data_IF_599610334999
#
_entry.id   IF_599610334999
#
_cell.length_a   1.000
_cell.length_b   1.000
_cell.length_c   1.000
_cell.angle_alpha   90.00
_cell.angle_beta   90.00
_cell.angle_gamma   90.00
#
_symmetry.space_group_name_H-M   'P 1'
#
loop_
_entity.id
_entity.type
_entity.pdbx_description
1 polymer ?
#
# COMPACT_ATOMS: atom_id res chain seq x y z
N UNK A 1 -12.57 5.36 10.30
CA UNK A 1 -11.52 4.23 10.17
C UNK A 1 -12.11 2.89 10.34
N UNK A 2 -12.61 2.13 9.58
CA UNK A 2 -13.45 1.13 9.36
C UNK A 2 -12.80 -0.22 9.52
N UNK A 3 -11.77 -0.44 9.06
CA UNK A 3 -10.67 -1.41 8.56
C UNK A 3 -9.30 -0.98 9.46
N UNK A 4 -8.90 -0.33 9.96
CA UNK A 4 -7.77 0.10 10.41
C UNK A 4 -6.66 0.95 9.70
N UNK A 5 -7.08 1.94 8.60
CA UNK A 5 -5.97 2.64 8.25
C UNK A 5 -5.22 3.47 9.18
N UNK A 6 -5.87 3.80 10.52
CA UNK A 6 -4.70 4.43 11.54
C UNK A 6 -4.21 3.27 12.42
N UNK A 7 -5.76 2.95 12.88
CA UNK A 7 -4.93 1.90 14.07
C UNK A 7 -4.09 0.70 13.88
N UNK A 8 -3.66 -0.12 12.43
CA UNK A 8 -3.01 -1.07 11.85
C UNK A 8 -2.08 -0.43 11.53
N UNK A 9 -2.27 0.72 9.98
CA UNK A 9 -1.24 0.88 9.04
C UNK A 9 -0.39 1.86 9.27
N UNK A 10 -1.08 3.23 9.47
CA UNK A 10 -0.59 4.11 10.66
C UNK A 10 0.31 4.00 11.23
N UNK A 11 -0.28 3.19 12.49
CA UNK A 11 0.88 3.10 13.80
C UNK A 11 1.71 1.83 13.03
N UNK A 12 1.89 1.15 12.61
CA UNK A 12 2.83 0.71 11.94
C UNK A 12 3.57 0.99 11.19
N UNK A 13 3.49 1.60 10.13
CA UNK A 13 4.13 2.93 9.51
C UNK A 13 5.14 3.92 9.76
N UNK A 14 4.30 4.53 11.29
CA UNK A 14 5.29 5.43 11.79
C UNK A 14 5.71 4.72 13.04
N UNK A 15 5.51 3.18 13.33
CA UNK A 15 6.90 2.53 13.93
C UNK A 15 8.09 1.91 12.88
N UNK A 16 7.64 1.82 11.77
CA UNK A 16 8.90 1.48 10.95
C UNK A 16 9.42 2.32 10.77
N UNK A 17 9.03 3.82 10.49
CA UNK A 17 9.93 5.14 10.05
C UNK A 17 10.61 5.21 11.65
N UNK A 18 10.29 5.25 12.86
CA UNK A 18 10.98 5.29 13.88
C UNK A 18 12.18 4.08 13.70
N UNK A 19 11.84 2.78 13.96
CA UNK A 19 12.80 2.19 13.66
C UNK A 19 14.11 2.21 12.90
N UNK A 20 13.49 2.39 11.15
CA UNK A 20 14.97 3.19 10.27
C UNK A 20 15.81 3.97 10.79
N UNK A 21 14.95 4.78 11.06
CA UNK A 21 16.07 5.78 11.57
C UNK A 21 17.25 6.07 13.09
N UNK A 22 16.34 5.28 14.18
CA UNK A 22 17.17 4.51 15.16
C UNK A 22 18.20 3.66 14.69
N UNK A 23 17.96 2.75 14.08
CA UNK A 23 18.64 1.78 13.31
C UNK A 23 19.92 1.86 12.66
N UNK A 24 19.16 3.51 11.44
CA UNK A 24 19.84 3.82 10.58
C UNK A 24 20.12 2.87 9.11
N UNK A 25 20.59 2.85 7.94
CA UNK A 25 20.90 2.70 7.16
C UNK A 25 21.78 1.22 7.15
N UNK A 26 21.11 0.04 6.10
CA UNK A 26 22.17 -1.26 5.92
C UNK A 26 23.48 -0.75 5.84
N UNK A 27 24.60 -1.51 5.83
CA UNK A 27 25.82 -1.55 5.57
C UNK A 27 26.16 -1.21 4.15
N UNK A 28 26.70 -0.75 3.47
CA UNK A 28 27.29 -0.34 2.15
C UNK A 28 25.77 0.45 1.32
N UNK A 29 24.88 0.83 2.06
CA UNK A 29 23.60 1.24 1.36
C UNK A 29 23.88 2.95 1.29
N UNK A 30 23.56 3.86 0.21
CA UNK A 30 24.22 5.24 -0.32
C UNK A 30 25.53 5.41 -0.07
N UNK A 31 26.34 4.23 -0.06
CA UNK A 31 28.22 4.69 -0.26
C UNK A 31 28.45 3.76 -2.12
N UNK A 32 27.46 3.69 -2.62
CA UNK A 32 27.69 3.60 -4.53
C UNK A 32 25.73 3.75 -5.41
N UNK A 33 26.45 3.10 -6.05
CA UNK A 33 24.76 2.62 -7.13
C UNK A 33 24.64 1.23 -6.92
N UNK A 34 24.73 1.23 -5.71
CA UNK A 34 23.69 0.10 -5.08
C UNK A 34 22.98 -0.63 -4.30
N UNK A 35 21.64 0.21 -5.18
CA UNK A 35 20.38 -0.03 -4.65
C UNK A 35 20.33 -2.06 -4.82
N UNK A 36 19.51 -1.96 -3.00
CA UNK A 36 19.85 -3.47 -3.41
C UNK A 36 18.72 -3.86 -4.01
N UNK A 37 18.50 -5.12 -4.67
CA UNK A 37 17.46 -5.49 -5.43
C UNK A 37 16.81 -6.77 -4.77
N UNK A 38 15.22 -6.70 -5.17
CA UNK A 38 15.20 -7.79 -4.42
C UNK A 38 15.54 -9.27 -4.83
N UNK A 39 15.62 -10.05 -3.48
CA UNK A 39 16.16 -11.43 -3.39
C UNK A 39 15.47 -12.47 -4.45
N UNK A 40 13.97 -12.54 -4.55
CA UNK A 40 13.14 -12.98 -5.00
C UNK A 40 12.04 -12.45 -5.40
N UNK A 41 11.71 -11.75 -6.83
CA UNK A 41 10.60 -10.93 -7.24
C UNK A 41 9.28 -12.26 -7.20
N UNK A 42 9.43 -13.19 -7.61
CA UNK A 42 8.03 -14.68 -7.50
C UNK A 42 7.56 -14.32 -6.20
N UNK A 43 8.57 -14.80 -5.19
CA UNK A 43 8.10 -14.83 -3.84
C UNK A 43 7.38 -13.44 -3.63
N UNK A 44 7.67 -12.13 -4.17
CA UNK A 44 7.27 -10.81 -3.26
C UNK A 44 5.65 -10.72 -3.83
N UNK A 45 5.91 -11.47 -5.53
CA UNK A 45 4.29 -11.16 -6.15
C UNK A 45 2.98 -12.31 -5.40
N UNK A 46 3.93 -14.04 -5.22
CA UNK A 46 3.00 -14.62 -4.44
C UNK A 46 2.51 -14.05 -3.08
N UNK A 47 3.49 -13.16 -2.41
CA UNK A 47 3.34 -12.70 -1.11
C UNK A 47 2.01 -11.43 -1.29
N UNK A 48 2.12 -10.69 -2.18
CA UNK A 48 1.51 -9.33 -2.68
C UNK A 48 -0.30 -10.41 -2.82
N UNK A 49 -0.12 -11.35 -3.03
CA UNK A 49 -1.59 -12.30 -3.79
C UNK A 49 -2.46 -12.94 -2.40
N UNK A 50 -1.30 -13.15 -1.53
CA UNK A 50 -1.59 -13.57 -0.63
C UNK A 50 -2.32 -12.47 0.91
N UNK A 51 -1.56 -11.41 1.09
CA UNK A 51 -2.08 -10.05 1.33
C UNK A 51 -3.46 -9.51 0.56
N UNK A 52 -3.70 -9.81 -0.58
CA UNK A 52 -4.36 -8.89 -1.30
C UNK A 52 -6.12 -10.44 -0.93
N UNK A 53 -5.78 -11.20 -0.61
CA UNK A 53 -6.66 -12.47 -0.62
C UNK A 53 -6.98 -11.61 0.88
N UNK A 54 -6.05 -12.23 1.52
CA UNK A 54 -6.12 -11.78 3.32
C UNK A 54 -7.00 -10.72 3.46
N UNK A 55 -6.75 -9.61 2.70
CA UNK A 55 -7.52 -8.34 2.62
C UNK A 55 -9.10 -8.23 2.57
N UNK A 56 -9.60 -9.37 1.97
CA UNK A 56 -11.15 -9.77 1.93
C UNK A 56 -11.17 -10.70 3.12
N UNK A 57 -10.48 -11.19 3.75
CA UNK A 57 -11.02 -11.04 5.30
C UNK A 57 -10.87 -9.98 6.17
N UNK A 58 -10.26 -9.09 5.85
CA UNK A 58 -9.86 -7.66 6.32
C UNK A 58 -10.67 -7.18 6.51
N UNK A 59 -11.12 -6.23 5.55
CA UNK A 59 -11.53 -5.27 5.07
C UNK A 59 -13.74 -5.61 5.33
N UNK A 60 -14.01 -6.74 4.61
CA UNK A 60 -15.38 -7.13 4.67
C UNK A 60 -15.06 -7.77 6.03
N UNK A 61 -14.65 -8.15 6.34
CA UNK A 61 -14.64 -8.49 7.71
C UNK A 61 -15.30 -8.11 8.93
N UNK A 62 -14.61 -6.12 8.80
CA UNK A 62 -15.06 -5.67 9.47
C UNK A 62 -16.07 -5.10 9.36
N UNK A 63 -17.05 -5.71 8.76
CA UNK A 63 -18.41 -5.49 8.96
C UNK A 63 -19.25 -6.33 9.91
N UNK A 64 -18.32 -7.43 10.25
CA UNK A 64 -18.71 -7.99 11.40
C UNK A 64 -19.91 -8.77 11.40
N UNK A 65 -20.87 -8.92 10.85
CA UNK A 65 -22.24 -9.39 10.42
C UNK A 65 -22.70 -9.57 8.77
N UNK A 66 -23.21 -10.75 8.37
CA UNK A 66 -23.57 -10.91 7.10
C UNK A 66 -25.32 -11.63 7.45
N UNK A 67 -25.98 -11.63 8.20
CA UNK A 67 -27.00 -12.06 8.48
C UNK A 67 -28.34 -11.80 7.88
N UNK A 68 -28.33 -10.51 7.76
CA UNK A 68 -29.13 -10.25 6.81
C UNK A 68 -29.15 -9.15 5.74
N UNK A 69 -29.87 -8.59 4.50
CA UNK A 69 -29.73 -7.98 3.82
C UNK A 69 -28.74 -6.63 3.57
N UNK A 70 -29.26 -6.23 4.52
CA UNK A 70 -27.98 -4.51 4.20
C UNK A 70 -26.86 -4.67 4.97
N UNK A 71 -26.38 -5.65 6.02
CA UNK A 71 -25.04 -5.87 6.37
C UNK A 71 -24.46 -7.07 5.20
N UNK A 72 -25.24 -7.72 5.15
CA UNK A 72 -24.30 -8.62 3.49
C UNK A 72 -24.33 -7.18 2.35
N UNK A 73 -24.88 -6.94 1.74
CA UNK A 73 -25.04 -5.83 0.76
C UNK A 73 -23.50 -5.01 1.31
N UNK A 74 -23.96 -4.68 3.23
CA UNK A 74 -22.26 -3.67 3.16
C UNK A 74 -20.76 -4.31 3.11
N UNK A 75 -20.85 -5.53 3.19
CA UNK A 75 -19.81 -6.65 3.19
C UNK A 75 -19.31 -6.67 1.72
N UNK A 76 -20.65 -6.84 0.96
CA UNK A 76 -20.17 -6.60 -0.31
C UNK A 76 -19.82 -5.69 -1.57
N UNK A 77 -20.78 -3.92 -0.66
CA UNK A 77 -19.64 -2.94 -1.25
C UNK A 77 -17.74 -2.45 -0.63
N UNK A 78 -17.73 -3.02 0.55
CA UNK A 78 -16.72 -3.28 1.22
C UNK A 78 -16.01 -4.18 0.13
N UNK A 79 -15.92 -5.25 -0.10
CA UNK A 79 -15.14 -6.25 -0.95
C UNK A 79 -14.90 -5.68 -2.30
N UNK A 80 -15.70 -5.04 -2.97
CA UNK A 80 -15.80 -4.34 -4.20
C UNK A 80 -15.04 -2.81 -4.09
N UNK A 81 -15.17 -2.31 -3.33
CA UNK A 81 -13.88 -1.21 -2.97
C UNK A 81 -12.54 -1.95 -2.67
N UNK A 82 -12.36 -2.67 -1.79
CA UNK A 82 -10.77 -3.41 -1.30
C UNK A 82 -10.24 -3.82 -2.58
N UNK A 83 -11.15 -4.35 -3.82
CA UNK A 83 -10.62 -4.63 -5.25
C UNK A 83 -9.65 -3.43 -6.01
N UNK A 84 -11.03 -2.87 -6.04
CA UNK A 84 -10.88 -1.43 -7.18
C UNK A 84 -9.83 -0.38 -6.68
N UNK A 85 -9.59 -0.53 -5.60
CA UNK A 85 -8.52 0.53 -5.11
C UNK A 85 -6.93 0.03 -5.82
N UNK A 86 -6.97 -1.16 -4.85
CA UNK A 86 -5.12 -1.64 -5.28
C UNK A 86 -4.74 -2.16 -6.78
N UNK A 87 -6.06 -1.90 -7.59
CA UNK A 87 -6.03 -1.94 -8.95
C UNK A 87 -5.60 -0.55 -9.37
N UNK A 88 -5.86 0.45 -9.17
CA UNK A 88 -5.51 1.79 -9.23
C UNK A 88 -4.63 2.25 -9.05
N UNK A 89 -4.21 1.66 -7.67
CA UNK A 89 -2.39 2.32 -6.98
C UNK A 89 -1.52 1.56 -7.93
N UNK A 90 -1.73 0.26 -8.12
CA UNK A 90 -0.86 -0.63 -8.74
C UNK A 90 -0.40 0.33 -10.43
N UNK A 91 -1.66 0.37 -11.20
CA UNK A 91 -1.49 0.92 -12.37
C UNK A 91 -0.97 2.31 -12.13
N UNK A 92 -0.99 3.07 -10.98
CA UNK A 92 -0.42 4.26 -11.20
C UNK A 92 0.77 4.19 -10.99
N UNK A 93 0.99 3.39 -10.21
CA UNK A 93 3.05 3.34 -10.23
C UNK A 93 3.57 2.33 -11.11
N UNK A 94 2.95 1.55 -11.43
CA UNK A 94 3.41 0.84 -12.81
C UNK A 94 3.85 2.09 -13.95
N UNK A 95 2.63 2.93 -14.17
CA UNK A 95 2.55 3.57 -15.44
C UNK A 95 3.96 4.77 -14.80
N UNK A 96 3.95 5.36 -13.32
CA UNK A 96 4.90 6.29 -12.72
C UNK A 96 6.38 5.60 -13.49
N UNK A 97 6.93 4.60 -13.19
CA UNK A 97 8.21 3.84 -12.76
C UNK A 97 8.29 3.77 -14.46
N UNK A 98 7.44 3.07 -15.04
CA UNK A 98 7.77 2.61 -16.83
C UNK A 98 8.05 4.14 -17.31
N UNK A 99 6.96 4.52 -17.22
CA UNK A 99 7.07 5.57 -18.18
C UNK A 99 7.40 7.48 -17.90
N UNK A 100 7.53 7.37 -16.84
CA UNK A 100 7.75 8.89 -16.03
C UNK A 100 8.86 9.04 -15.44
N UNK A 101 9.41 8.07 -14.11
CA UNK A 101 10.00 8.17 -13.77
C UNK A 101 12.00 7.53 -14.03
N UNK A 102 12.79 8.11 -13.95
CA UNK A 102 13.60 7.64 -14.17
C UNK A 102 14.29 6.43 -12.92
N UNK A 103 15.24 5.53 -13.06
CA UNK A 103 15.08 4.88 -14.74
C UNK A 103 13.73 4.44 -14.77
N UNK A 104 13.65 4.50 -16.45
CA UNK A 104 12.09 4.36 -16.64
C UNK A 104 12.28 2.55 -16.93
N UNK A 105 11.50 1.93 -16.49
CA UNK A 105 11.49 0.35 -16.45
C UNK A 105 10.01 -0.14 -15.86
N UNK A 106 10.08 -1.37 -16.03
CA UNK A 106 9.24 -2.38 -15.61
C UNK A 106 9.73 -3.08 -14.38
N UNK A 107 8.63 -2.33 -13.39
CA UNK A 107 9.46 -2.46 -12.11
C UNK A 107 7.66 -3.04 -11.28
N UNK A 108 7.61 -4.49 -11.25
CA UNK A 108 7.10 -5.26 -10.45
C UNK A 108 7.03 -5.43 -9.06
N UNK A 109 8.10 -4.99 -8.52
CA UNK A 109 8.35 -4.65 -7.18
C UNK A 109 7.20 -3.57 -6.64
N UNK A 110 7.50 -2.59 -7.01
CA UNK A 110 7.28 -1.21 -6.95
C UNK A 110 5.30 -1.24 -7.39
N UNK A 111 5.12 -2.26 -8.28
CA UNK A 111 3.72 -2.26 -8.82
C UNK A 111 2.79 -3.01 -7.95
N UNK A 112 3.52 -4.29 -7.22
CA UNK A 112 2.97 -4.43 -5.85
C UNK A 112 2.76 -4.03 -4.74
N UNK A 113 4.02 -3.03 -4.10
CA UNK A 113 3.76 -1.88 -3.33
C UNK A 113 3.26 -1.15 -3.45
N UNK A 114 2.61 -0.64 -4.65
CA UNK A 114 1.51 -0.07 -5.09
C UNK A 114 0.36 -0.64 -4.89
N UNK A 115 0.12 -1.64 -5.09
CA UNK A 115 -0.89 -2.60 -4.55
C UNK A 115 -1.86 -2.48 -3.42
N UNK A 116 -0.42 -2.67 -2.51
CA UNK A 116 -0.97 -3.11 -0.85
C UNK A 116 -0.87 -1.15 -0.28
N UNK A 117 -0.25 -0.15 -1.03
CA UNK A 117 -0.46 0.92 -0.49
C UNK A 117 -2.09 1.33 -1.48
N UNK A 118 -2.93 0.80 -2.34
CA UNK A 118 -3.92 1.21 -2.38
C UNK A 118 -5.07 0.26 -1.29
N UNK A 119 -4.44 -0.94 -1.09
CA UNK A 119 -5.53 -1.77 0.06
C UNK A 119 -5.13 -0.57 1.02
N UNK A 120 -4.24 -0.44 1.79
CA UNK A 120 -4.12 0.13 2.74
C UNK A 120 -4.89 1.65 2.97
N UNK A 121 -4.86 2.18 1.67
CA UNK A 121 -5.87 3.37 1.29
C UNK A 121 -7.25 3.44 1.18
N UNK A 122 -7.62 2.52 1.19
CA UNK A 122 -9.18 2.31 1.05
C UNK A 122 -9.38 1.69 2.45
N UNK A 123 -8.52 1.19 3.54
CA UNK A 123 -8.94 0.43 4.39
C UNK A 123 -10.25 1.36 5.64
N UNK A 124 -9.89 2.42 5.79
CA UNK A 124 -10.38 3.41 6.40
C UNK A 124 -11.53 4.04 5.73
N UNK A 125 -12.63 3.77 4.41
CA UNK A 125 -13.19 4.28 4.10
C UNK A 125 -13.96 3.09 3.31
N UNK A 126 -13.45 1.62 3.25
CA UNK A 126 -14.09 1.20 2.32
C UNK A 126 -15.72 0.67 2.42
N UNK A 127 -16.17 1.02 3.67
CA UNK A 127 -17.35 0.97 3.98
C UNK A 127 -18.48 2.13 3.67
N UNK A 128 -17.81 3.17 3.25
CA UNK A 128 -18.73 4.59 3.32
C UNK A 128 -19.03 5.39 1.95
N UNK A 129 -17.75 5.00 0.68
CA UNK A 129 -17.30 5.56 0.18
C UNK A 129 -17.82 4.28 -1.37
N UNK A 130 -18.69 4.86 -2.69
CA UNK A 130 -18.54 4.45 -3.69
C UNK A 130 -17.26 3.83 -4.26
N UNK A 131 -18.29 2.66 -5.34
CA UNK A 131 -16.99 2.35 -6.23
C UNK A 131 -15.97 2.99 -7.21
N UNK A 132 -16.71 4.01 -7.06
CA UNK A 132 -15.66 5.25 -8.37
C UNK A 132 -14.68 5.95 -7.18
N UNK A 133 -15.60 6.34 -5.88
CA UNK A 133 -14.14 6.70 -5.11
C UNK A 133 -13.18 6.00 -4.79
N UNK A 134 -13.62 4.55 -4.34
CA UNK A 134 -12.49 3.79 -4.02
C UNK A 134 -11.25 3.76 -5.12
N UNK A 135 -11.61 3.86 -6.22
CA UNK A 135 -11.01 3.89 -7.66
C UNK A 135 -9.85 5.47 -7.45
N UNK A 136 -10.50 6.51 -7.32
CA UNK A 136 -9.62 7.89 -7.06
C UNK A 136 -8.82 7.72 -5.71
N UNK A 137 -9.09 6.94 -4.53
CA UNK A 137 -8.49 6.83 -3.35
C UNK A 137 -6.97 6.08 -3.61
N UNK A 138 -7.53 5.10 -4.27
CA UNK A 138 -6.21 4.07 -4.82
C UNK A 138 -5.11 4.74 -5.83
N UNK A 139 -5.69 5.62 -6.81
CA UNK A 139 -5.07 6.43 -7.42
C UNK A 139 -4.04 7.46 -6.88
N UNK A 140 -4.78 8.25 -6.13
CA UNK A 140 -4.06 9.48 -4.93
C UNK A 140 -2.94 8.26 -3.85
N UNK A 141 -3.46 7.20 -3.38
CA UNK A 141 -2.56 6.49 -2.56
C UNK A 141 -1.47 5.93 -3.09
N UNK A 142 -1.44 5.61 -4.73
CA UNK A 142 -0.61 5.65 -5.54
C UNK A 142 0.47 6.56 -5.40
N UNK A 143 0.21 7.68 -6.14
CA UNK A 143 0.88 8.76 -6.00
C UNK A 143 1.61 8.79 -4.40
N UNK A 144 0.77 9.02 -3.29
CA UNK A 144 1.52 9.30 -2.51
C UNK A 144 2.31 8.08 -1.49
N UNK A 145 2.21 6.63 -2.20
CA UNK A 145 3.15 5.64 -2.05
C UNK A 145 4.64 6.16 -2.63
N UNK A 146 4.32 6.48 -4.25
CA UNK A 146 5.72 6.58 -4.80
C UNK A 146 6.12 7.99 -4.31
N UNK A 147 5.54 8.81 -3.91
CA UNK A 147 5.98 10.42 -3.05
C UNK A 147 7.43 9.81 -2.34
N UNK A 148 6.30 9.16 -1.09
CA UNK A 148 7.10 8.50 0.33
C UNK A 148 8.37 8.16 0.09
N UNK A 149 8.15 7.01 -0.99
CA UNK A 149 9.25 6.17 -1.43
C UNK A 149 10.56 7.30 -1.45
N UNK A 150 10.14 7.66 -2.25
CA UNK A 150 11.26 8.59 -3.77
C UNK A 150 11.85 9.77 -2.14
N UNK A 151 10.97 10.48 -1.22
CA UNK A 151 11.22 10.90 -0.24
C UNK A 151 12.45 10.17 0.90
N UNK A 152 11.85 9.21 1.07
CA UNK A 152 12.81 8.61 2.35
C UNK A 152 14.12 8.28 1.88
N UNK A 153 14.35 7.88 0.42
CA UNK A 153 15.53 7.71 -0.82
C UNK A 153 15.64 8.53 -0.69
N UNK A 154 15.73 10.19 -0.86
CA UNK A 154 16.20 11.53 -0.61
C UNK A 154 16.86 12.18 0.67
N UNK A 155 16.04 11.19 1.36
CA UNK A 155 16.54 11.34 3.14
C UNK A 155 17.27 10.33 3.55
N UNK A 156 18.05 9.44 2.72
CA UNK A 156 18.72 8.76 3.20
C UNK A 156 18.32 7.32 4.26
N UNK A 157 17.03 7.66 4.23
CA UNK A 157 16.20 6.40 5.04
C UNK A 157 15.91 5.08 4.78
N UNK A 158 16.62 4.65 5.03
CA UNK A 158 16.75 2.62 4.76
C UNK A 158 16.04 2.29 4.86
N UNK A 159 14.37 2.13 4.58
CA UNK A 159 13.11 1.32 4.37
C UNK A 159 13.32 0.32 3.65
N UNK A 160 13.48 -1.34 4.13
CA UNK A 160 13.58 -2.06 3.27
C UNK A 160 12.73 -2.68 2.13
N UNK A 161 11.39 -2.48 2.70
CA UNK A 161 10.44 -2.73 2.08
C UNK A 161 9.40 -1.97 1.76
N UNK A 162 9.39 -0.44 2.01
CA UNK A 162 8.63 0.66 1.55
C UNK A 162 7.63 0.94 2.89
N UNK A 163 7.71 -0.24 3.87
CA UNK A 163 6.54 -0.48 5.14
C UNK A 163 5.82 1.18 5.22
N UNK A 164 6.97 2.44 5.48
CA UNK A 164 6.50 3.09 5.94
C UNK A 164 5.92 4.01 4.76
N UNK A 165 6.09 3.61 3.60
CA UNK A 165 5.41 4.52 2.20
C UNK A 165 3.78 4.06 2.14
N UNK A 166 3.89 2.17 2.34
CA UNK A 166 2.80 1.68 2.08
C UNK A 166 1.60 1.61 3.02
N UNK A 167 2.53 1.29 4.32
CA UNK A 167 1.79 2.05 5.76
C UNK A 167 1.22 2.89 6.16
N UNK A 168 2.46 3.77 6.58
CA UNK A 168 2.18 5.00 6.89
C UNK A 168 2.23 6.10 5.97
N UNK A 169 2.44 6.13 5.14
CA UNK A 169 1.97 6.98 3.96
C UNK A 169 0.33 6.55 3.36
N UNK A 170 -0.06 5.56 2.85
CA UNK A 170 -1.40 4.51 2.96
C UNK A 170 -2.57 4.95 4.24
N UNK A 171 -1.86 4.61 5.08
CA UNK A 171 -2.82 4.59 6.13
C UNK A 171 -3.11 6.25 6.66
N UNK A 172 -2.13 7.32 6.73
CA UNK A 172 -2.56 8.60 6.91
C UNK A 172 -3.57 9.62 5.44
N UNK A 173 -3.59 9.13 4.41
CA UNK A 173 -3.72 9.37 3.13
C UNK A 173 -5.35 8.90 3.04
N UNK A 174 -5.65 7.57 4.11
CA UNK A 174 -6.84 6.74 3.90
C UNK A 174 -7.74 7.44 4.85
N UNK A 175 -7.09 7.72 6.18
CA UNK A 175 -7.80 8.41 7.05
C UNK A 175 -8.65 9.96 6.91
#
# INVERSE_FOLDING_TARGET
DFAGSGIVHMVGGVGALVGALVVGPRKGRWRGDDDFDAHNVPFLVLGTFFLWFGWYGFNPGSTASMHDKVTANSAGIVAVNTTLAPCMAALVVFALRAQVLAPKALDVGGMCNGALAGLVSITAGCAVVAPWESMVIGVIGGFVYQGLSSLLKYMHVDDVVDAVPVHGGGGLWGL
#
